data_IF_776327567415
#
_entry.id   IF_776327567415
#
_cell.length_a   1.000
_cell.length_b   1.000
_cell.length_c   1.000
_cell.angle_alpha   90.00
_cell.angle_beta   90.00
_cell.angle_gamma   90.00
#
_symmetry.space_group_name_H-M   'P 1'
#
loop_
_entity.id
_entity.type
_entity.pdbx_description
1 polymer ?
#
# COMPACT_ATOMS: atom_id res chain seq x y z
N UNK A 1 1.48 10.92 36.92
CA UNK A 1 2.30 10.23 35.74
C UNK A 1 1.97 8.79 35.41
N UNK A 2 1.67 7.79 36.89
CA UNK A 2 0.79 6.51 36.35
C UNK A 2 -0.46 6.40 35.48
N UNK A 3 -1.35 7.64 36.11
CA UNK A 3 -2.62 7.52 35.47
C UNK A 3 -2.61 7.93 34.16
N UNK A 4 -2.07 8.45 33.39
CA UNK A 4 -1.78 8.90 32.13
C UNK A 4 -1.26 7.58 31.23
N UNK A 5 -0.42 6.84 31.37
CA UNK A 5 0.25 5.81 30.96
C UNK A 5 -0.82 4.56 31.13
N UNK A 6 -1.32 4.16 32.21
CA UNK A 6 -2.58 3.31 32.55
C UNK A 6 -3.66 3.73 31.49
N UNK A 7 -4.23 4.89 31.59
CA UNK A 7 -5.36 5.30 30.09
C UNK A 7 -4.82 4.79 28.90
N UNK A 8 -3.56 5.20 28.39
CA UNK A 8 -3.07 5.30 27.19
C UNK A 8 -3.26 3.90 26.62
N UNK A 9 -2.68 2.76 27.74
CA UNK A 9 -2.58 1.05 27.38
C UNK A 9 -4.12 0.56 27.29
N UNK A 10 -5.28 0.91 28.06
CA UNK A 10 -6.54 0.95 27.98
C UNK A 10 -6.98 1.57 26.48
N UNK A 11 -6.82 2.47 26.22
CA UNK A 11 -7.07 2.88 24.88
C UNK A 11 -6.49 1.98 23.57
N UNK A 12 -5.22 1.95 23.71
CA UNK A 12 -4.82 1.18 22.89
C UNK A 12 -5.42 -0.36 23.15
N UNK A 13 -5.22 -1.17 24.12
CA UNK A 13 -6.14 -2.29 24.31
C UNK A 13 -7.75 -2.37 23.81
N UNK A 14 -8.16 -1.53 23.96
CA UNK A 14 -10.17 -1.30 23.33
C UNK A 14 -9.78 -1.22 21.90
N UNK A 15 -8.41 -0.35 21.06
CA UNK A 15 -8.64 -0.11 19.72
C UNK A 15 -7.84 -1.23 19.28
N UNK A 16 -7.23 -2.32 19.93
CA UNK A 16 -7.13 -3.46 19.13
C UNK A 16 -7.93 -4.62 19.16
N UNK A 17 -8.94 -4.74 20.50
CA UNK A 17 -10.03 -5.78 20.27
C UNK A 17 -10.76 -5.07 19.41
N UNK A 18 -11.20 -3.80 18.69
CA UNK A 18 -11.97 -3.60 18.18
C UNK A 18 -11.58 -4.27 16.61
N UNK A 19 -10.65 -3.77 16.44
CA UNK A 19 -9.16 -4.43 15.12
C UNK A 19 -10.11 -5.62 14.97
N UNK A 20 -9.40 -6.17 15.85
CA UNK A 20 -9.75 -8.08 16.00
C UNK A 20 -11.29 -8.46 15.40
N UNK A 21 -12.33 -7.23 16.33
CA UNK A 21 -13.54 -8.09 16.07
C UNK A 21 -13.83 -7.95 14.36
N UNK A 22 -13.44 -6.58 14.06
CA UNK A 22 -13.23 -6.29 12.37
C UNK A 22 -12.89 -7.41 11.74
N UNK A 23 -11.72 -7.61 12.35
CA UNK A 23 -10.84 -8.78 11.00
C UNK A 23 -11.97 -9.82 11.11
N UNK A 24 -12.37 -10.30 11.81
CA UNK A 24 -13.55 -11.53 12.28
C UNK A 24 -13.94 -11.51 11.65
N UNK A 25 -15.08 -10.41 12.06
CA UNK A 25 -15.84 -9.98 10.42
C UNK A 25 -15.69 -10.76 9.31
N UNK A 26 -14.90 -9.76 8.74
CA UNK A 26 -14.25 -10.08 7.45
C UNK A 26 -13.93 -11.20 6.92
N UNK A 27 -13.38 -12.04 7.91
CA UNK A 27 -13.10 -13.67 7.78
C UNK A 27 -14.02 -14.34 7.75
N UNK A 28 -14.77 -14.24 8.75
CA UNK A 28 -16.73 -15.09 8.66
C UNK A 28 -16.99 -14.78 6.85
N UNK A 29 -16.97 -13.37 6.86
CA UNK A 29 -17.85 -12.96 5.10
C UNK A 29 -16.74 -13.64 4.20
N UNK A 30 -15.82 -13.93 4.13
CA UNK A 30 -14.82 -14.61 3.02
C UNK A 30 -14.54 -16.04 3.29
N UNK A 31 -14.42 -16.63 4.26
CA UNK A 31 -14.99 -17.97 4.48
C UNK A 31 -16.10 -18.46 4.08
N UNK A 32 -17.37 -17.71 4.76
CA UNK A 32 -18.74 -18.32 3.87
C UNK A 32 -19.03 -18.09 2.54
N UNK A 33 -17.95 -17.03 2.31
CA UNK A 33 -18.34 -16.84 0.74
C UNK A 33 -17.80 -18.26 0.10
N UNK A 34 -16.10 -18.41 0.28
CA UNK A 34 -15.72 -19.54 -0.37
C UNK A 34 -16.35 -20.61 0.36
N UNK A 35 -16.84 -20.74 1.12
CA UNK A 35 -17.61 -22.36 1.47
C UNK A 35 -19.02 -22.60 0.64
N UNK A 36 -19.44 -21.41 0.16
CA UNK A 36 -20.74 -21.49 -0.58
C UNK A 36 -20.01 -21.62 -1.96
N UNK A 37 -19.30 -20.95 -2.53
CA UNK A 37 -18.71 -21.49 -3.69
C UNK A 37 -18.82 -22.96 -3.80
N UNK A 38 -18.19 -23.49 -3.17
CA UNK A 38 -17.72 -24.52 -3.40
C UNK A 38 -18.76 -25.70 -2.71
N UNK A 39 -20.36 -25.35 -2.15
CA UNK A 39 -21.26 -26.07 -2.09
C UNK A 39 -20.76 -27.12 -0.61
N UNK A 40 -20.43 -26.22 0.57
CA UNK A 40 -19.87 -27.01 1.41
C UNK A 40 -20.67 -25.28 2.45
N UNK A 41 -20.19 -26.05 4.01
CA UNK A 41 -20.59 -25.35 5.51
C UNK A 41 -19.06 -25.48 6.09
N UNK A 42 -18.97 -24.08 6.32
CA UNK A 42 -17.72 -23.91 7.36
C UNK A 42 -17.90 -23.86 9.00
N UNK A 43 -17.29 -24.75 9.46
CA UNK A 43 -17.59 -24.70 11.40
C UNK A 43 -17.11 -23.24 11.82
N UNK A 44 -17.81 -22.54 13.06
CA UNK A 44 -17.37 -21.46 13.94
C UNK A 44 -16.34 -21.73 14.56
N UNK A 45 -15.94 -22.72 15.21
CA UNK A 45 -14.60 -23.25 15.42
C UNK A 45 -13.51 -22.54 14.56
N UNK A 46 -13.59 -23.37 13.13
CA UNK A 46 -12.72 -23.36 12.36
C UNK A 46 -12.48 -22.13 11.76
N UNK A 47 -13.68 -20.93 11.79
CA UNK A 47 -13.73 -19.71 11.31
C UNK A 47 -12.95 -18.82 12.36
N UNK A 48 -13.44 -19.18 13.84
CA UNK A 48 -12.51 -18.45 14.52
C UNK A 48 -10.67 -18.35 14.61
N UNK A 49 -10.43 -20.22 14.46
CA UNK A 49 -9.08 -20.57 14.30
C UNK A 49 -8.38 -19.83 12.96
N UNK A 50 -9.30 -19.66 11.75
CA UNK A 50 -9.16 -18.62 10.64
C UNK A 50 -8.59 -17.46 10.64
N UNK A 51 -9.74 -16.79 11.54
CA UNK A 51 -9.24 -15.92 12.00
C UNK A 51 -7.94 -14.78 12.94
N UNK A 52 -7.83 -15.97 13.79
CA UNK A 52 -6.41 -15.93 14.87
C UNK A 52 -5.14 -15.60 14.17
N UNK A 53 -5.82 -17.24 12.87
CA UNK A 53 -4.47 -17.13 12.30
C UNK A 53 -4.17 -16.29 10.99
N UNK A 54 -4.70 -15.84 10.35
CA UNK A 54 -4.52 -14.56 9.63
C UNK A 54 -4.51 -13.21 10.25
N UNK A 55 -4.34 -12.87 11.50
CA UNK A 55 -4.59 -11.47 12.31
C UNK A 55 -3.11 -11.90 13.10
N UNK A 56 -2.97 -12.77 13.16
CA UNK A 56 -1.03 -13.01 13.05
C UNK A 56 -0.48 -13.19 12.18
N UNK A 57 -0.89 -13.68 11.12
CA UNK A 57 -0.10 -13.20 10.03
C UNK A 57 0.22 -11.64 9.46
N UNK A 58 -1.34 -10.98 9.77
CA UNK A 58 -0.83 -9.71 9.09
C UNK A 58 -0.07 -8.88 9.79
N UNK A 59 -0.07 -9.03 11.08
CA UNK A 59 0.84 -9.06 12.50
C UNK A 59 3.01 -9.11 11.52
N UNK A 60 2.90 -10.25 11.37
CA UNK A 60 3.96 -10.59 10.62
C UNK A 60 4.52 -10.21 9.59
N UNK A 61 3.71 -9.83 8.62
CA UNK A 61 2.94 -9.36 7.21
C UNK A 61 4.01 -7.60 7.04
N UNK A 62 3.21 -7.41 8.41
CA UNK A 62 3.35 -5.83 8.69
C UNK A 62 5.10 -5.61 8.72
N UNK A 63 5.54 -6.57 9.64
CA UNK A 63 7.04 -6.05 10.06
C UNK A 63 7.97 -6.26 8.79
N UNK A 64 7.40 -8.02 7.98
CA UNK A 64 8.02 -7.95 6.94
C UNK A 64 8.67 -6.75 6.00
N UNK A 65 7.18 -5.85 5.81
CA UNK A 65 7.05 -5.02 4.72
C UNK A 65 7.87 -4.07 5.59
N UNK A 66 7.53 -3.22 6.67
CA UNK A 66 8.57 -2.40 6.94
C UNK A 66 10.15 -3.21 6.72
N UNK A 67 11.14 -3.82 7.14
CA UNK A 67 11.40 -4.45 6.87
C UNK A 67 11.89 -3.84 5.47
N UNK A 68 11.42 -5.04 4.62
CA UNK A 68 11.65 -4.50 3.12
C UNK A 68 11.82 -3.17 2.42
N UNK A 69 11.13 -2.51 2.86
CA UNK A 69 10.92 -1.09 2.62
C UNK A 69 12.00 -0.15 3.50
N UNK A 70 12.89 -0.48 4.39
CA UNK A 70 14.18 -0.20 5.48
C UNK A 70 15.54 -0.79 4.20
N UNK A 71 15.39 -1.99 3.81
CA UNK A 71 16.44 -2.52 3.11
C UNK A 71 16.34 -2.10 2.19
N UNK A 72 15.52 -1.39 1.33
CA UNK A 72 15.56 -0.47 0.13
C UNK A 72 15.82 0.79 0.33
N UNK A 73 16.21 1.24 1.67
CA UNK A 73 16.99 2.36 2.07
C UNK A 73 15.36 3.41 1.99
N UNK A 74 14.06 3.04 2.30
CA UNK A 74 12.86 3.73 1.95
C UNK A 74 12.10 3.82 3.20
N UNK A 75 11.07 4.61 3.26
CA UNK A 75 10.29 5.19 4.92
C UNK A 75 9.39 4.13 5.00
N UNK A 76 8.53 4.30 3.40
CA UNK A 76 7.55 4.24 2.53
C UNK A 76 7.13 2.87 2.09
N UNK A 77 6.26 1.86 2.19
CA UNK A 77 6.24 0.89 1.42
C UNK A 77 5.60 0.87 0.44
N UNK A 78 5.76 -0.06 -0.64
CA UNK A 78 5.47 0.00 -2.26
C UNK A 78 4.57 -1.59 -2.36
N UNK A 79 4.88 -1.04 -3.55
CA UNK A 79 3.88 -2.57 -4.50
C UNK A 79 4.90 -3.59 -4.79
N UNK A 80 6.54 -3.20 -4.50
CA UNK A 80 7.72 -4.62 -4.18
C UNK A 80 7.97 -4.90 -2.89
N UNK A 81 7.56 -4.08 -2.27
CA UNK A 81 7.84 -4.81 -0.90
C UNK A 81 6.74 -5.65 -0.46
N UNK A 82 5.56 -5.49 -1.26
CA UNK A 82 3.95 -6.91 -1.07
C UNK A 82 4.45 -7.46 -2.31
N UNK A 83 4.74 -7.45 -3.41
CA UNK A 83 5.05 -8.99 -4.07
C UNK A 83 6.46 -9.29 -3.11
N UNK A 84 7.31 -8.96 -3.01
CA UNK A 84 8.68 -9.78 -2.26
C UNK A 84 8.01 -10.48 -0.99
N UNK A 85 6.77 -9.94 -0.44
CA UNK A 85 6.49 -11.33 1.04
C UNK A 85 5.64 -12.31 0.69
N UNK A 86 5.71 -12.37 -1.26
CA UNK A 86 5.46 -13.63 -2.02
C UNK A 86 6.37 -14.27 -2.12
N UNK A 87 7.75 -14.26 -2.01
CA UNK A 87 8.83 -14.73 -2.67
C UNK A 87 9.29 -16.18 -2.59
N UNK A 88 7.97 -16.83 -1.49
CA UNK A 88 8.28 -18.12 -1.43
C UNK A 88 7.01 -19.11 -2.13
N UNK A 89 6.09 -18.09 -3.07
CA UNK A 89 5.31 -18.68 -3.84
C UNK A 89 4.84 -17.83 -5.08
N UNK A 90 5.62 -19.04 -6.15
CA UNK A 90 6.22 -17.70 -7.36
C UNK A 90 4.80 -17.85 -7.74
N UNK A 91 3.31 -18.63 -7.82
CA UNK A 91 2.17 -18.05 -8.59
C UNK A 91 1.44 -17.20 -7.95
N UNK A 92 1.68 -16.92 -6.33
CA UNK A 92 0.86 -16.00 -5.99
C UNK A 92 2.03 -14.58 -5.84
N UNK A 93 3.35 -14.77 -5.95
CA UNK A 93 4.34 -13.22 -6.82
C UNK A 93 3.72 -13.14 -8.38
N UNK A 94 3.37 -13.59 -8.95
CA UNK A 94 3.25 -13.68 -10.15
C UNK A 94 1.45 -13.12 -10.42
N UNK A 95 0.44 -13.50 -9.41
CA UNK A 95 -0.30 -12.90 -9.18
C UNK A 95 -0.99 -11.79 -8.56
N UNK A 96 0.25 -11.32 -7.56
CA UNK A 96 0.17 -9.69 -7.24
C UNK A 96 0.92 -8.80 -7.98
N UNK A 97 1.76 -9.47 -8.72
CA UNK A 97 2.22 -8.76 -10.03
C UNK A 97 1.59 -7.93 -10.96
N UNK A 98 0.65 -9.25 -11.76
CA UNK A 98 -0.77 -8.93 -12.63
C UNK A 98 -1.43 -7.74 -12.00
N UNK A 99 -2.09 -7.86 -10.52
CA UNK A 99 -2.72 -6.97 -9.53
C UNK A 99 -2.51 -5.81 -9.73
N UNK A 100 -1.02 -5.46 -9.48
CA UNK A 100 0.23 -4.15 -9.47
C UNK A 100 0.09 -3.87 -10.71
N UNK A 101 0.13 -4.39 -11.82
CA UNK A 101 0.20 -4.01 -13.18
C UNK A 101 -1.68 -3.46 -13.57
N UNK A 102 -2.50 -3.73 -13.13
CA UNK A 102 -3.94 -3.56 -13.40
C UNK A 102 -4.62 -3.15 -12.52
N UNK A 103 -3.87 -2.39 -11.50
CA UNK A 103 -4.28 -1.13 -10.50
C UNK A 103 -3.38 0.04 -10.83
N UNK A 104 -2.15 -0.46 -11.51
CA UNK A 104 -1.74 1.27 -12.64
C UNK A 104 -2.02 1.54 -13.97
N UNK A 105 -2.91 0.57 -14.46
CA UNK A 105 -3.79 0.57 -15.95
C UNK A 105 -4.96 1.59 -15.69
N UNK A 106 -5.48 1.44 -14.18
CA UNK A 106 -7.30 1.73 -14.14
C UNK A 106 -6.72 3.24 -13.12
N UNK A 107 -5.64 3.92 -12.94
CA UNK A 107 -5.52 5.47 -12.23
C UNK A 107 -5.24 6.18 -13.44
N UNK A 108 -6.40 7.02 -13.06
CA UNK A 108 -6.27 7.83 -14.39
C UNK A 108 -5.18 8.91 -14.40
N UNK A 109 -5.04 9.47 -15.20
CA UNK A 109 -3.61 9.95 -15.73
C UNK A 109 -3.83 11.30 -15.78
N UNK A 110 -3.45 11.88 -14.28
CA UNK A 110 -3.76 13.36 -13.71
C UNK A 110 -1.95 14.18 -13.67
N UNK A 111 -0.98 13.28 -14.03
CA UNK A 111 -0.13 13.64 -13.56
C UNK A 111 1.15 13.58 -14.98
N UNK A 112 0.44 13.27 -16.02
CA UNK A 112 1.91 13.15 -17.17
C UNK A 112 1.50 14.90 -17.84
N UNK A 113 0.99 16.04 -17.25
CA UNK A 113 0.99 17.48 -17.94
C UNK A 113 1.96 18.19 -16.99
N UNK A 114 3.15 18.39 -16.92
CA UNK A 114 4.15 18.91 -16.46
C UNK A 114 5.04 19.21 -17.85
N UNK A 115 4.92 19.87 -18.80
CA UNK A 115 5.08 20.86 -19.73
C UNK A 115 7.02 21.21 -19.34
N UNK A 116 7.96 20.22 -19.53
CA UNK A 116 9.29 21.33 -19.94
C UNK A 116 8.90 22.44 -20.57
N UNK A 117 9.36 23.59 -19.57
CA UNK A 117 9.73 25.07 -20.11
C UNK A 117 10.97 24.99 -20.27
N UNK A 118 11.11 25.56 -22.15
CA UNK A 118 12.13 25.57 -22.57
C UNK A 118 13.12 26.56 -22.13
N UNK A 119 14.38 26.61 -21.28
CA UNK A 119 15.14 27.68 -21.39
C UNK A 119 15.26 28.82 -22.56
N UNK A 120 15.24 29.72 -21.73
CA UNK A 120 15.40 31.43 -22.96
C UNK A 120 16.73 31.83 -21.98
N UNK A 121 17.55 31.24 -23.38
CA UNK A 121 18.78 31.91 -23.01
C UNK A 121 19.04 33.10 -24.11
N UNK A 122 18.97 34.54 -23.54
CA UNK A 122 19.00 36.04 -24.77
C UNK A 122 20.63 36.36 -24.21
N UNK A 123 20.80 35.95 -25.32
CA UNK A 123 22.51 36.07 -25.47
C UNK A 123 22.68 37.23 -27.01
N UNK A 124 22.98 38.52 -26.89
CA UNK A 124 23.61 39.42 -27.52
C UNK A 124 22.93 39.71 -29.11
N UNK A 125 23.00 41.43 -29.27
CA UNK A 125 23.65 42.11 -30.39
C UNK A 125 23.34 43.44 -29.60
N UNK A 126 24.08 44.01 -28.71
CA UNK A 126 24.45 45.54 -29.41
C UNK A 126 25.62 45.93 -31.14
N UNK A 127 24.72 46.57 -32.08
CA UNK A 127 25.39 47.58 -32.42
C UNK A 127 25.14 48.08 -33.86
N UNK A 128 25.23 49.00 -34.01
CA UNK A 128 25.52 49.97 -35.45
C UNK A 128 23.87 50.53 -35.91
N UNK A 129 23.28 51.55 -35.26
CA UNK A 129 23.13 53.04 -35.99
C UNK A 129 23.13 53.04 -38.09
N UNK A 130 21.79 53.33 -38.33
CA UNK A 130 21.88 54.36 -39.83
C UNK A 130 21.19 55.24 -39.74
N UNK A 131 21.78 56.43 -39.91
CA UNK A 131 20.91 57.94 -40.39
C UNK A 131 21.14 57.76 -41.58
N UNK A 132 20.02 58.17 -42.02
CA UNK A 132 19.56 59.32 -42.96
C UNK A 132 18.50 60.26 -43.40
N UNK A 133 18.76 61.44 -42.89
CA UNK A 133 17.58 62.64 -42.96
C UNK A 133 18.42 63.44 -44.41
N UNK A 134 17.60 63.53 -45.15
CA UNK A 134 17.96 64.73 -45.91
C UNK A 134 18.54 66.25 -45.79
#
# INVERSE_FOLDING_TARGET
MGSDVDRGEEEEESASELLRDRFRLCTISIAEAEAKQNGMEVSQPIVACISDLAFKYAQQLAKDLELFAQHAGRKSVNMEDVILSAHRNDHLAASLRSFSNDLKAKEPQSERKRKKNPKKENKAAEDVLHIADP
#
